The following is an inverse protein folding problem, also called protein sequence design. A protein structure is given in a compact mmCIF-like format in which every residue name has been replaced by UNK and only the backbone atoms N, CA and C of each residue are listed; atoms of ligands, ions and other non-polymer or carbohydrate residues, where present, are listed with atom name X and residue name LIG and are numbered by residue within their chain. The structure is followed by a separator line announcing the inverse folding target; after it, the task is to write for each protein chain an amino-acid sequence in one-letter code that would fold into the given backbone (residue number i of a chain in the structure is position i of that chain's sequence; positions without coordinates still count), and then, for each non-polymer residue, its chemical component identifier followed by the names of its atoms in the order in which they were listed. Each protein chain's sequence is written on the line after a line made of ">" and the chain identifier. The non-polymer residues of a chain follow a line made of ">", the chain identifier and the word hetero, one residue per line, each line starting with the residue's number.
data_IF_596712778577
#
_entry.id   IF_596712778577
#
_cell.length_a   1.000
_cell.length_b   1.000
_cell.length_c   1.000
_cell.angle_alpha   90.00
_cell.angle_beta   90.00
_cell.angle_gamma   90.00
#
_symmetry.space_group_name_H-M   'P 1'
#
loop_
_entity.id
_entity.type
_entity.pdbx_description
1 polymer ?
#
# COMPACT_ATOMS: atom_id res chain seq x y z
N UNK A 1 -17.13 -16.01 16.83
CA UNK A 1 -17.47 -17.28 15.88
C UNK A 1 -18.75 -17.84 16.55
N UNK A 2 -19.98 -17.88 17.50
CA UNK A 2 -21.15 -18.62 17.63
C UNK A 2 -21.64 -18.21 16.43
N UNK A 3 -21.65 -16.70 15.71
CA UNK A 3 -22.61 -15.78 15.27
C UNK A 3 -22.26 -16.13 14.02
N UNK A 4 -21.32 -16.57 13.09
CA UNK A 4 -20.75 -16.79 11.96
C UNK A 4 -21.35 -18.22 11.76
N UNK A 5 -21.50 -19.13 12.44
CA UNK A 5 -21.27 -20.76 12.75
C UNK A 5 -23.28 -20.97 12.19
N UNK A 6 -23.97 -20.49 12.02
CA UNK A 6 -25.37 -19.78 12.30
C UNK A 6 -25.84 -19.72 10.64
N UNK A 7 -24.87 -18.74 9.76
CA UNK A 7 -25.48 -18.05 8.68
C UNK A 7 -24.26 -18.50 7.59
N UNK A 8 -23.14 -19.47 7.78
CA UNK A 8 -22.30 -20.08 6.55
C UNK A 8 -22.55 -21.34 6.70
N UNK A 9 -22.14 -21.93 5.26
CA UNK A 9 -22.22 -23.22 4.93
C UNK A 9 -20.95 -23.77 5.79
N UNK A 10 -20.92 -25.64 6.55
CA UNK A 10 -19.90 -25.84 7.06
C UNK A 10 -18.49 -25.79 6.80
N UNK A 11 -18.92 -25.96 5.08
CA UNK A 11 -17.51 -25.82 4.16
C UNK A 11 -16.43 -24.64 4.59
N UNK A 12 -17.66 -23.21 4.38
CA UNK A 12 -17.12 -21.61 4.03
C UNK A 12 -16.60 -21.72 5.63
N UNK A 13 -17.61 -21.76 6.74
CA UNK A 13 -17.16 -22.22 7.94
C UNK A 13 -15.86 -22.26 8.42
N UNK A 14 -15.76 -23.61 7.93
CA UNK A 14 -14.39 -24.44 8.29
C UNK A 14 -13.03 -23.70 7.54
N UNK A 15 -13.33 -23.44 6.26
CA UNK A 15 -12.23 -22.50 5.28
C UNK A 15 -11.65 -21.40 6.10
N UNK A 16 -13.24 -20.90 6.99
CA UNK A 16 -12.77 -19.26 7.56
C UNK A 16 -11.98 -19.58 8.91
N UNK A 17 -12.34 -20.62 9.90
CA UNK A 17 -10.88 -21.36 10.89
C UNK A 17 -10.12 -21.62 10.50
N UNK A 18 -9.78 -22.41 9.62
CA UNK A 18 -8.50 -22.82 9.06
C UNK A 18 -7.74 -21.64 8.66
N UNK A 19 -8.28 -20.74 7.50
CA UNK A 19 -7.68 -19.55 7.29
C UNK A 19 -7.05 -18.70 8.68
N UNK A 20 -8.33 -18.50 9.81
CA UNK A 20 -8.09 -17.77 10.86
C UNK A 20 -6.39 -18.19 11.39
N UNK A 21 -6.36 -19.40 11.42
CA UNK A 21 -5.69 -20.26 12.60
C UNK A 21 -3.90 -20.17 11.90
N UNK A 22 -4.10 -20.45 10.08
CA UNK A 22 -3.03 -19.99 9.34
C UNK A 22 -2.35 -18.59 9.78
N UNK A 23 -3.41 -17.20 10.02
CA UNK A 23 -2.92 -16.18 9.89
C UNK A 23 -2.07 -15.97 11.48
N UNK A 24 -2.44 -16.36 12.22
CA UNK A 24 -1.87 -16.29 13.70
C UNK A 24 -2.98 -15.01 14.89
N UNK A 25 -3.94 -14.57 14.14
CA UNK A 25 -4.52 -13.78 14.99
C UNK A 25 -5.76 -13.94 15.78
N UNK A 26 -6.03 -12.99 16.58
CA UNK A 26 -7.26 -13.67 17.37
C UNK A 26 -8.00 -12.86 16.10
N UNK A 27 -9.54 -14.04 15.87
CA UNK A 27 -10.40 -13.22 15.37
C UNK A 27 -10.97 -12.32 15.63
N UNK A 28 -10.76 -11.06 15.23
CA UNK A 28 -11.69 -9.99 15.60
C UNK A 28 -12.46 -9.95 14.37
N UNK A 29 -13.61 -10.53 14.08
CA UNK A 29 -14.60 -10.25 12.49
C UNK A 29 -15.78 -9.41 13.09
N UNK A 30 -15.91 -8.01 12.94
CA UNK A 30 -17.00 -7.23 12.39
C UNK A 30 -17.33 -8.01 10.94
N UNK A 31 -18.42 -9.33 11.34
CA UNK A 31 -19.26 -9.62 10.31
C UNK A 31 -20.46 -8.27 9.84
N UNK A 32 -20.10 -7.28 8.50
CA UNK A 32 -21.12 -6.72 8.49
C UNK A 32 -21.57 -7.33 7.40
N UNK A 33 -22.71 -7.52 7.76
CA UNK A 33 -23.78 -8.46 7.02
C UNK A 33 -23.62 -9.07 5.58
N UNK A 34 -23.89 -9.76 5.20
CA UNK A 34 -23.48 -10.46 3.81
C UNK A 34 -25.01 -9.56 3.06
N UNK A 35 -24.99 -8.45 2.39
CA UNK A 35 -25.77 -8.15 1.76
C UNK A 35 -24.96 -8.44 0.40
N UNK A 36 -25.66 -9.12 -0.35
CA UNK A 36 -25.06 -9.65 -1.93
C UNK A 36 -25.14 -8.49 -2.68
N UNK A 37 -25.27 -6.87 -2.28
CA UNK A 37 -25.14 -6.12 -3.68
C UNK A 37 -24.50 -5.02 -2.94
N UNK A 38 -23.77 -5.06 -3.43
CA UNK A 38 -22.44 -3.52 -3.40
C UNK A 38 -21.78 -3.47 -2.47
N UNK A 39 -20.74 -4.23 -2.12
CA UNK A 39 -19.89 -3.83 -1.35
C UNK A 39 -18.40 -2.68 -1.52
N UNK A 40 -18.52 -2.08 -0.65
CA UNK A 40 -16.85 -1.21 -1.02
C UNK A 40 -16.99 -0.64 0.23
N UNK A 41 -14.94 -0.78 -0.30
CA UNK A 41 -14.59 -0.12 1.42
C UNK A 41 -13.37 0.91 0.55
N UNK A 42 -12.81 1.67 1.29
CA UNK A 42 -12.12 2.50 1.02
C UNK A 42 -12.89 3.77 0.04
N UNK A 43 -11.95 5.09 -0.11
CA UNK A 43 -10.27 4.97 0.38
C UNK A 43 -10.51 4.75 1.46
N UNK A 44 -9.01 4.24 2.01
CA UNK A 44 -8.59 4.10 3.09
C UNK A 44 -7.12 5.02 3.30
N UNK A 45 -7.07 5.63 2.55
CA UNK A 45 -6.11 7.16 2.53
C UNK A 45 -6.52 8.29 1.87
N UNK A 46 -6.13 9.30 2.72
CA UNK A 46 -6.81 11.03 2.31
C UNK A 46 -5.69 11.57 1.49
N UNK A 47 -3.89 11.00 1.88
CA UNK A 47 -3.65 11.81 1.41
C UNK A 47 -3.35 11.88 -0.40
N UNK A 48 -2.98 12.81 -0.86
CA UNK A 48 -2.54 13.43 -2.07
C UNK A 48 -1.50 13.18 -3.01
N UNK A 49 -0.46 12.87 -2.35
CA UNK A 49 0.44 13.49 -2.65
C UNK A 49 1.40 12.86 -3.85
N UNK A 50 2.30 13.59 -4.37
CA UNK A 50 2.63 13.84 -5.71
C UNK A 50 4.34 13.54 -5.94
N UNK A 51 5.03 13.42 -7.08
CA UNK A 51 6.53 13.11 -7.33
C UNK A 51 7.24 14.20 -7.59
N UNK A 52 6.14 15.70 -7.56
CA UNK A 52 6.64 17.17 -7.98
C UNK A 52 6.11 18.11 -6.80
N UNK A 53 5.96 19.34 -7.11
CA UNK A 53 5.13 20.35 -6.67
C UNK A 53 5.17 20.34 -5.31
N UNK A 54 6.86 20.57 -4.95
CA UNK A 54 7.83 20.79 -3.72
C UNK A 54 8.21 19.34 -2.45
N UNK A 55 7.09 18.26 -3.44
CA UNK A 55 7.50 16.26 -2.20
C UNK A 55 8.64 16.20 -2.70
N UNK A 56 9.78 16.74 -3.96
CA UNK A 56 10.98 16.45 -3.90
C UNK A 56 12.09 17.37 -3.72
N UNK A 57 11.83 18.64 -2.84
CA UNK A 57 12.78 19.31 -2.64
C UNK A 57 13.78 19.18 -1.91
N UNK A 58 13.69 18.01 -0.99
CA UNK A 58 15.10 17.69 -0.45
C UNK A 58 15.56 15.86 -0.94
N UNK A 59 15.26 16.11 -2.13
CA UNK A 59 15.34 14.77 -3.53
C UNK A 59 16.80 15.33 -4.10
N UNK A 60 17.41 14.67 -4.24
CA UNK A 60 18.72 15.23 -5.28
C UNK A 60 18.69 16.16 -6.23
N UNK A 61 19.33 17.26 -6.41
CA UNK A 61 18.53 18.30 -7.45
C UNK A 61 17.60 18.48 -7.92
N UNK A 62 16.81 18.13 -6.65
CA UNK A 62 15.02 18.21 -6.68
C UNK A 62 14.63 17.16 -7.72
N UNK A 63 14.85 16.31 -8.23
CA UNK A 63 14.99 15.60 -8.92
C UNK A 63 13.37 14.99 -8.44
N UNK A 64 12.36 14.80 -9.62
CA UNK A 64 11.16 13.81 -9.36
C UNK A 64 11.33 12.98 -7.69
N UNK A 65 10.62 12.56 -6.96
CA UNK A 65 10.63 12.03 -5.77
C UNK A 65 10.43 10.38 -6.25
N UNK A 66 9.86 10.41 -7.24
CA UNK A 66 9.76 8.63 -7.79
C UNK A 66 8.59 7.93 -7.74
N UNK A 67 7.66 7.39 -7.83
CA UNK A 67 6.47 6.42 -7.82
C UNK A 67 6.67 5.82 -6.39
N UNK A 68 7.86 5.24 -6.78
CA UNK A 68 8.17 4.17 -5.22
C UNK A 68 8.26 5.03 -3.97
N UNK A 69 8.89 6.00 -4.10
CA UNK A 69 9.05 6.95 -2.65
C UNK A 69 7.57 7.40 -2.40
N UNK A 70 6.94 8.17 -3.50
CA UNK A 70 5.48 8.04 -3.03
C UNK A 70 4.60 7.75 -2.37
N UNK A 71 4.51 6.11 -3.15
CA UNK A 71 3.22 5.15 -2.75
C UNK A 71 3.69 4.82 -1.09
N UNK A 72 5.26 4.41 -1.20
CA UNK A 72 5.84 4.26 0.42
C UNK A 72 5.42 5.15 1.38
N UNK A 73 5.72 6.42 1.07
CA UNK A 73 5.50 7.30 2.07
C UNK A 73 3.55 7.56 2.60
N UNK A 74 2.56 7.45 1.32
CA UNK A 74 1.46 7.56 1.80
C UNK A 74 1.00 6.26 2.48
N UNK A 75 1.59 4.81 2.66
CA UNK A 75 1.38 4.10 3.17
C UNK A 75 1.99 3.88 4.49
N UNK A 76 2.79 4.41 4.72
CA UNK A 76 3.50 5.06 5.94
C UNK A 76 3.01 5.86 6.67
N UNK A 77 2.51 7.14 5.96
CA UNK A 77 1.25 8.16 6.47
C UNK A 77 0.08 7.03 7.17
N UNK A 78 -0.02 6.64 6.51
CA UNK A 78 -1.57 6.19 6.89
C UNK A 78 -1.33 5.36 8.32
N UNK A 79 -0.14 4.17 7.82
CA UNK A 79 0.51 3.83 9.39
C UNK A 79 1.18 4.32 10.63
N UNK A 80 1.03 5.65 10.16
CA UNK A 80 1.82 6.67 11.33
C UNK A 80 3.14 5.87 11.67
N UNK A 81 4.04 5.05 10.81
CA UNK A 81 5.02 4.28 11.43
C UNK A 81 6.37 4.51 10.54
N UNK A 82 7.58 4.28 10.62
CA UNK A 82 7.96 4.64 12.24
C UNK A 82 7.45 5.52 12.89
N UNK A 83 7.51 5.62 14.03
CA UNK A 83 7.37 6.67 15.33
C UNK A 83 8.23 7.57 14.92
N UNK A 84 9.56 7.85 14.67
CA UNK A 84 10.76 8.66 14.70
C UNK A 84 10.21 10.10 13.66
N UNK A 85 9.17 10.11 12.84
CA UNK A 85 8.79 11.02 12.07
C UNK A 85 7.92 12.07 12.70
N UNK A 86 7.25 12.93 12.32
CA UNK A 86 6.23 13.84 12.79
C UNK A 86 4.79 13.70 11.75
N UNK A 87 4.55 12.60 11.87
CA UNK A 87 3.20 12.32 11.54
C UNK A 87 2.44 13.36 11.45
N UNK A 88 1.60 14.37 12.54
CA UNK A 88 1.10 15.08 12.67
C UNK A 88 1.37 16.31 11.84
N UNK A 89 2.65 16.50 11.62
CA UNK A 89 2.81 17.82 10.49
C UNK A 89 2.77 17.63 9.23
N UNK A 90 2.35 16.37 9.04
CA UNK A 90 2.41 15.90 7.40
C UNK A 90 0.95 16.37 6.84
N UNK A 91 0.58 17.08 6.07
CA UNK A 91 -0.79 17.87 5.18
C UNK A 91 -0.90 16.41 4.16
N UNK A 92 -2.17 16.26 4.12
CA UNK A 92 -2.67 15.04 2.93
C UNK A 92 -2.52 16.16 1.71
N UNK A 93 -2.90 17.05 1.58
CA UNK A 93 -3.22 17.66 0.14
C UNK A 93 -1.72 18.96 -0.23
N UNK A 94 -0.52 18.89 0.84
CA UNK A 94 0.18 19.87 -0.03
C UNK A 94 1.81 19.07 0.81
N UNK A 95 2.89 19.58 0.08
CA UNK A 95 3.71 19.24 0.80
C UNK A 95 4.37 20.00 2.28
N UNK A 96 5.08 19.60 3.33
CA UNK A 96 5.50 19.76 4.81
C UNK A 96 6.67 19.40 4.60
N UNK A 97 7.37 20.13 5.08
CA UNK A 97 9.17 19.69 5.34
C UNK A 97 9.07 18.58 6.23
N UNK A 98 8.06 17.56 7.14
CA UNK A 98 8.18 16.68 7.62
C UNK A 98 7.36 15.30 6.59
N UNK A 99 6.53 15.83 5.72
CA UNK A 99 6.65 14.96 4.17
C UNK A 99 7.66 14.69 2.84
N UNK A 100 8.40 16.05 2.85
CA UNK A 100 9.62 16.15 2.50
C UNK A 100 11.14 15.05 2.95
N UNK A 101 11.12 15.27 4.22
CA UNK A 101 12.15 14.68 5.17
C UNK A 101 11.68 13.02 4.89
N UNK A 102 10.42 12.45 4.86
CA UNK A 102 9.90 11.35 4.74
C UNK A 102 10.34 10.70 3.46
N UNK A 103 9.58 11.45 2.44
CA UNK A 103 10.13 11.19 0.53
C UNK A 103 11.88 10.96 0.58
N UNK A 104 12.60 11.51 1.26
CA UNK A 104 14.00 12.08 0.97
C UNK A 104 14.30 10.78 1.88
N UNK A 105 14.11 10.49 2.73
CA UNK A 105 14.71 9.12 3.36
C UNK A 105 13.85 8.03 2.89
N UNK A 106 12.96 7.65 2.44
CA UNK A 106 12.54 6.46 1.87
C UNK A 106 13.45 6.44 0.57
N UNK A 107 13.47 8.03 0.05
CA UNK A 107 14.35 7.67 -1.56
C UNK A 107 15.74 6.98 -1.26
N UNK A 108 16.35 7.10 -0.18
CA UNK A 108 17.61 6.63 0.53
C UNK A 108 17.35 4.95 0.78
N UNK A 109 16.37 4.86 1.42
CA UNK A 109 16.26 3.38 1.81
C UNK A 109 15.93 2.69 0.39
N UNK A 110 15.41 2.75 -0.40
CA UNK A 110 15.48 2.24 -1.60
C UNK A 110 16.29 1.98 -2.67
N UNK A 111 17.32 3.18 -2.37
CA UNK A 111 18.81 3.37 -3.65
C UNK A 111 17.99 4.11 -4.64
N UNK A 112 17.53 4.85 -4.37
CA UNK A 112 16.43 5.78 -5.39
C UNK A 112 17.38 6.05 -6.50
N UNK A 113 17.11 5.60 -7.83
CA UNK A 113 17.86 6.23 -8.60
C UNK A 113 17.13 7.33 -9.60
N UNK A 114 17.73 8.79 -8.73
CA UNK A 114 17.56 10.01 -9.55
C UNK A 114 17.93 10.12 -10.68
N UNK A 115 16.57 11.09 -11.78
CA UNK A 115 16.75 11.34 -13.00
C UNK A 115 15.96 12.67 -13.20
N UNK A 116 16.46 13.48 -14.69
CA UNK A 116 16.24 14.89 -14.23
C UNK A 116 14.51 14.77 -14.49
N UNK A 117 13.85 13.56 -15.58
CA UNK A 117 12.59 13.52 -15.88
C UNK A 117 11.62 12.58 -14.90
N UNK A 118 12.86 11.95 -14.77
CA UNK A 118 11.87 10.63 -13.45
C UNK A 118 13.00 10.00 -12.42
N UNK A 119 13.01 9.29 -11.52
CA UNK A 119 13.00 8.74 -10.62
C UNK A 119 12.76 7.35 -10.72
N UNK A 120 13.40 6.18 -10.37
CA UNK A 120 12.93 4.87 -10.08
C UNK A 120 13.57 3.71 -8.39
N UNK A 121 13.01 2.59 -8.37
CA UNK A 121 13.48 1.58 -8.15
C UNK A 121 12.97 0.43 -8.22
N UNK A 122 13.39 -0.57 -7.69
CA UNK A 122 12.98 -2.06 -8.36
C UNK A 122 11.95 -2.36 -7.06
N UNK A 123 11.01 -3.09 -7.74
CA UNK A 123 10.12 -3.91 -6.27
C UNK A 123 10.74 -4.43 -5.06
N UNK A 124 12.08 -4.91 -5.66
CA UNK A 124 13.08 -5.43 -4.51
C UNK A 124 13.64 -4.38 -3.68
N UNK A 125 13.86 -3.45 -4.33
CA UNK A 125 14.25 -2.16 -3.57
C UNK A 125 13.46 -1.97 -2.12
N UNK A 126 11.85 -1.57 -3.16
CA UNK A 126 10.94 -1.50 -2.33
C UNK A 126 10.60 -2.16 -1.25
N UNK A 127 10.48 -3.23 -1.38
CA UNK A 127 10.42 -4.44 0.06
C UNK A 127 11.68 -4.14 0.89
N UNK A 128 13.23 -3.99 0.72
CA UNK A 128 13.93 -3.94 1.40
C UNK A 128 13.87 -2.40 2.13
N UNK A 129 13.04 -1.39 1.72
CA UNK A 129 13.12 -0.10 2.09
C UNK A 129 11.80 -0.24 3.10
N UNK A 130 11.21 -0.65 2.99
CA UNK A 130 9.40 -0.78 3.53
C UNK A 130 10.41 -2.38 4.84
N UNK A 131 11.14 -3.11 4.75
CA UNK A 131 12.13 -3.66 5.86
C UNK A 131 12.74 -2.87 6.79
N UNK A 132 13.37 -2.07 6.13
CA UNK A 132 14.39 -1.08 6.81
C UNK A 132 13.84 0.58 7.38
N UNK A 133 12.29 0.60 7.10
CA UNK A 133 11.52 1.29 8.23
C UNK A 133 11.03 0.12 8.88
N UNK A 134 11.33 -0.67 9.38
CA UNK A 134 10.48 -2.00 9.89
C UNK A 134 9.01 -2.77 9.95
N UNK A 135 8.68 -3.10 8.47
CA UNK A 135 7.76 -3.27 8.61
C UNK A 135 8.14 -4.83 7.58
N UNK A 136 7.01 -5.83 8.64
CA UNK A 136 7.07 -7.15 8.02
C UNK A 136 6.51 -7.13 6.10
N UNK A 137 7.38 -7.05 5.46
CA UNK A 137 6.30 -7.31 4.46
C UNK A 137 6.67 -8.83 3.30
N UNK A 138 5.64 -9.19 2.61
CA UNK A 138 5.42 -9.82 1.48
C UNK A 138 5.48 -9.64 0.30
N UNK A 139 6.29 -10.33 -0.30
CA UNK A 139 6.12 -9.89 -2.32
C UNK A 139 5.29 -10.94 -2.65
N UNK A 140 4.33 -10.79 -3.81
CA UNK A 140 3.57 -12.09 -4.06
C UNK A 140 3.07 -11.08 -5.75
N UNK A 141 2.84 -12.35 -6.65
CA UNK A 141 2.00 -12.28 -7.62
C UNK A 141 1.09 -11.48 -7.30
N UNK A 142 0.55 -10.24 -8.62
CA UNK A 142 -0.97 -9.73 -8.37
C UNK A 142 -1.98 -11.26 -8.59
N UNK A 143 -2.51 -11.54 -7.53
CA UNK A 143 -4.04 -11.86 -7.04
C UNK A 143 -4.78 -10.64 -6.81
N UNK A 144 -6.02 -10.96 -6.97
CA UNK A 144 -7.41 -9.93 -6.83
C UNK A 144 -7.54 -10.56 -5.26
N UNK A 145 -7.81 -11.53 -4.81
CA UNK A 145 -8.28 -12.41 -3.65
C UNK A 145 -7.26 -11.70 -2.47
N UNK A 146 -6.05 -11.49 -2.70
CA UNK A 146 -4.98 -11.54 -1.92
C UNK A 146 -5.43 -9.90 -1.43
N UNK A 147 -5.34 -9.24 -2.57
CA UNK A 147 -5.39 -7.52 -2.42
C UNK A 147 -6.83 -7.10 -1.91
N UNK A 148 -7.82 -7.66 -2.02
CA UNK A 148 -9.44 -7.57 -1.63
C UNK A 148 -8.72 -7.86 0.39
N UNK A 149 -8.63 -9.39 0.46
CA UNK A 149 -8.58 -9.69 1.78
C UNK A 149 -7.72 -9.04 2.80
N UNK A 150 -6.57 -8.00 1.66
CA UNK A 150 -5.89 -7.09 3.04
C UNK A 150 -6.90 -5.62 3.30
N UNK A 151 -7.69 -5.42 1.99
CA UNK A 151 -8.74 -4.21 1.85
C UNK A 151 -10.02 -3.79 2.93
N UNK A 152 -10.46 -5.50 2.37
CA UNK A 152 -11.64 -5.74 3.04
C UNK A 152 -11.71 -6.01 4.22
N UNK A 153 -10.96 -6.96 5.02
CA UNK A 153 -10.85 -7.80 6.11
C UNK A 153 -9.39 -7.38 7.00
N UNK A 154 -8.40 -6.82 6.49
CA UNK A 154 -7.47 -5.77 7.27
C UNK A 154 -7.24 -4.28 7.53
N UNK A 155 -8.05 -3.67 6.39
CA UNK A 155 -8.01 -2.57 6.88
C UNK A 155 -6.86 -1.85 6.28
N UNK A 156 -5.94 -2.23 5.22
CA UNK A 156 -4.74 -1.91 5.02
C UNK A 156 -4.33 -1.96 3.46
N UNK A 157 -3.81 -0.56 3.45
CA UNK A 157 -3.34 -0.05 2.08
C UNK A 157 -2.77 -1.13 1.40
N UNK A 158 -2.25 -1.48 -0.25
CA UNK A 158 -1.62 -2.25 -0.84
C UNK A 158 -0.92 -1.40 -1.77
N UNK A 159 0.84 -1.77 -1.92
CA UNK A 159 1.82 -1.40 -2.85
C UNK A 159 1.98 -2.27 -3.64
N UNK A 160 1.26 -1.44 -4.99
CA UNK A 160 1.16 -2.21 -6.34
C UNK A 160 2.19 -1.35 -7.43
N UNK A 161 2.71 -2.43 -8.13
CA UNK A 161 3.75 -2.31 -9.47
C UNK A 161 3.24 -3.48 -10.26
N UNK A 162 3.39 -2.37 -11.71
CA UNK A 162 3.19 -2.97 -12.70
C UNK A 162 4.36 -2.35 -14.14
N UNK A 163 4.34 -2.86 -14.88
CA UNK A 163 4.98 -2.88 -16.37
C UNK A 163 4.35 -2.83 -17.24
N UNK A 164 4.33 -1.89 -17.78
CA UNK A 164 3.73 -1.59 -19.14
C UNK A 164 4.21 -2.71 -20.42
N UNK A 165 3.67 -3.41 -21.01
CA UNK A 165 4.62 -4.22 -22.12
C UNK A 165 4.19 -3.63 -23.46
N UNK A 166 5.21 -3.28 -24.29
CA UNK A 166 4.52 -3.00 -25.73
C UNK A 166 4.56 -4.22 -26.48
N UNK A 167 3.58 -4.29 -28.10
CA UNK A 167 3.47 -5.60 -28.66
C UNK A 167 4.87 -6.04 -28.96
N UNK A 168 5.92 -5.41 -29.24
CA UNK A 168 7.03 -6.26 -29.54
C UNK A 168 7.83 -6.69 -27.97
N UNK A 169 7.20 -7.11 -26.79
CA UNK A 169 7.72 -7.26 -25.45
C UNK A 169 9.31 -6.50 -25.21
N UNK A 170 9.33 -5.14 -25.26
CA UNK A 170 10.24 -4.23 -24.41
C UNK A 170 9.02 -4.06 -23.58
N UNK A 171 9.76 -3.99 -22.68
CA UNK A 171 9.02 -3.48 -20.97
C UNK A 171 9.49 -1.58 -20.92
N UNK A 172 7.74 -1.72 -21.30
CA UNK A 172 8.32 0.41 -20.80
C UNK A 172 7.92 0.47 -19.49
N UNK A 173 8.47 1.44 -18.74
CA UNK A 173 8.28 2.00 -17.61
C UNK A 173 7.90 1.25 -16.76
N UNK A 174 8.02 1.14 -15.46
CA UNK A 174 7.17 0.17 -14.89
C UNK A 174 6.93 1.28 -13.04
N UNK A 175 5.82 1.53 -12.91
CA UNK A 175 4.51 2.47 -12.61
C UNK A 175 4.61 1.77 -10.91
N UNK A 176 4.66 2.27 -9.75
CA UNK A 176 4.38 2.19 -8.40
C UNK A 176 3.10 2.82 -8.38
N UNK A 177 2.00 2.04 -7.32
CA UNK A 177 0.59 3.18 -6.55
C UNK A 177 0.47 2.31 -5.46
N UNK A 178 -0.71 3.02 -5.07
CA UNK A 178 -1.65 2.17 -4.01
C UNK A 178 -2.65 1.89 -4.43
N UNK A 179 -2.92 0.69 -3.90
CA UNK A 179 -4.48 -0.14 -3.62
C UNK A 179 -5.10 0.23 -2.40
N UNK A 180 -6.39 1.53 -2.20
CA UNK A 180 -6.43 1.67 -0.80
C UNK A 180 -8.01 1.64 -0.75
N UNK A 181 -8.54 1.04 -1.66
CA UNK A 181 -10.31 0.41 -1.71
C UNK A 181 -10.19 -0.13 -2.63
N UNK A 182 -11.69 -0.82 -2.39
CA UNK A 182 -12.49 -1.65 -3.41
C UNK A 182 -13.67 -1.91 -3.38
N UNK A 183 -14.38 -1.89 -4.35
CA UNK A 183 -15.95 -1.80 -4.92
C UNK A 183 -16.07 -3.55 -5.65
N UNK A 184 -16.98 -4.01 -5.10
CA UNK A 184 -17.63 -5.20 -5.75
C UNK A 184 -19.29 -5.22 -5.81
N UNK A 185 -19.64 -5.05 -7.22
CA UNK A 185 -20.50 -5.15 -7.94
C UNK A 185 -21.34 -6.53 -8.22
N UNK A 186 -22.28 -6.86 -7.87
CA UNK A 186 -23.06 -8.16 -7.94
C UNK A 186 -24.28 -8.14 -9.16
#
# INVERSE_FOLDING_TARGET
>A
LSSARSFLSQSDYESLVEKANFYGSPLEFTIVGYNSNNRKVGPLMNTKWGQEGGYSALCPNEYPAGCVAIAMAQIEKYHEWPQSFDWSGMANDRPTSASQSLIAMIGKAVNMEYGKDESGASLGDAKRGFEAMGYAVSKKDHDMWDVESEIYFRGRPVYMTGDRKNFIGITWKGHAWVCDGAEEYG
#
